data_IF_930444109678
#
_entry.id   IF_930444109678
#
_cell.length_a   1.000
_cell.length_b   1.000
_cell.length_c   1.000
_cell.angle_alpha   90.00
_cell.angle_beta   90.00
_cell.angle_gamma   90.00
#
_symmetry.space_group_name_H-M   'P 1'
#
loop_
_entity.id
_entity.type
_entity.pdbx_description
1 polymer ?
#
# COMPACT_ATOMS: atom_id res chain seq x y z
N UNK A 1 -18.72 5.84 -35.17
CA UNK A 1 -19.35 6.70 -33.55
C UNK A 1 -19.62 5.51 -32.72
N UNK A 2 -20.46 4.40 -33.51
CA UNK A 2 -20.38 3.12 -32.08
C UNK A 2 -19.14 2.39 -31.88
N UNK A 3 -18.26 2.26 -33.28
CA UNK A 3 -17.48 1.47 -32.73
C UNK A 3 -15.92 2.20 -31.47
N UNK A 4 -16.26 3.47 -31.61
CA UNK A 4 -15.36 4.33 -29.93
C UNK A 4 -16.36 3.98 -28.97
N UNK A 5 -17.81 3.94 -29.13
CA UNK A 5 -18.07 3.90 -27.93
C UNK A 5 -17.97 2.63 -27.12
N UNK A 6 -18.23 1.78 -27.88
CA UNK A 6 -18.16 0.53 -27.53
C UNK A 6 -16.45 0.02 -26.99
N UNK A 7 -15.31 0.82 -27.68
CA UNK A 7 -13.93 0.78 -27.36
C UNK A 7 -13.70 1.65 -25.85
N UNK A 8 -14.05 2.40 -25.70
CA UNK A 8 -14.81 3.56 -24.90
C UNK A 8 -15.59 2.28 -23.21
N UNK A 9 -16.71 1.78 -23.29
CA UNK A 9 -17.35 0.85 -23.23
C UNK A 9 -16.09 -0.02 -22.14
N UNK A 10 -15.35 -1.11 -23.13
CA UNK A 10 -14.72 -2.18 -22.96
C UNK A 10 -13.55 -1.38 -22.02
N UNK A 11 -12.68 -0.18 -22.49
CA UNK A 11 -11.58 0.17 -21.50
C UNK A 11 -11.97 0.47 -20.42
N UNK A 12 -13.21 1.21 -19.88
CA UNK A 12 -13.82 1.80 -18.80
C UNK A 12 -14.04 0.43 -18.13
N UNK A 13 -14.45 -0.59 -18.83
CA UNK A 13 -15.22 -2.00 -17.97
C UNK A 13 -13.60 -2.49 -17.59
N UNK A 14 -12.96 -2.46 -17.69
CA UNK A 14 -11.18 -2.85 -17.76
C UNK A 14 -10.53 -2.08 -16.76
N UNK A 15 -10.73 -1.10 -16.53
CA UNK A 15 -10.25 -0.15 -15.40
C UNK A 15 -10.81 -0.61 -14.52
N UNK A 16 -12.59 -0.62 -14.34
CA UNK A 16 -12.74 -1.58 -12.63
C UNK A 16 -12.19 -2.34 -12.61
N UNK A 17 -12.24 -3.73 -13.44
CA UNK A 17 -11.72 -4.71 -13.12
C UNK A 17 -10.45 -4.60 -12.13
N UNK A 18 -9.35 -3.51 -13.18
CA UNK A 18 -8.09 -3.99 -12.35
C UNK A 18 -7.82 -2.81 -11.16
N UNK A 19 -9.24 -2.26 -10.74
CA UNK A 19 -9.06 -1.34 -9.70
C UNK A 19 -9.70 -1.91 -8.52
N UNK A 20 -10.54 -2.76 -8.77
CA UNK A 20 -11.29 -4.12 -8.06
C UNK A 20 -9.78 -5.08 -7.48
N UNK A 21 -9.12 -5.55 -8.58
CA UNK A 21 -7.65 -6.27 -8.10
C UNK A 21 -6.96 -5.72 -7.54
N UNK A 22 -6.95 -4.65 -7.50
CA UNK A 22 -5.66 -3.92 -6.75
C UNK A 22 -6.29 -2.93 -5.07
N UNK A 23 -7.37 -3.25 -4.88
CA UNK A 23 -8.43 -3.08 -3.79
C UNK A 23 -8.43 -4.16 -3.09
N UNK A 24 -8.27 -5.55 -3.65
CA UNK A 24 -8.16 -7.02 -2.76
C UNK A 24 -6.63 -7.03 -2.54
N UNK A 25 -6.27 -6.68 -3.58
CA UNK A 25 -4.83 -6.75 -2.89
C UNK A 25 -4.44 -5.49 -1.96
N UNK A 26 -4.57 -4.40 -2.44
CA UNK A 26 -4.29 -3.79 -1.25
C UNK A 26 -4.67 -3.89 0.10
N UNK A 27 -5.86 -4.54 0.99
CA UNK A 27 -6.49 -4.94 1.47
C UNK A 27 -5.63 -6.27 2.37
N UNK A 28 -4.98 -6.98 1.69
CA UNK A 28 -3.76 -7.85 2.43
C UNK A 28 -3.25 -7.64 3.58
N UNK A 29 -2.63 -8.15 4.38
CA UNK A 29 -2.08 -7.90 5.17
C UNK A 29 -0.84 -9.00 4.86
N UNK A 30 0.63 -8.32 4.83
CA UNK A 30 1.71 -9.33 4.06
C UNK A 30 2.85 -9.45 5.63
N UNK A 31 3.08 -10.45 5.87
CA UNK A 31 4.13 -10.19 6.94
C UNK A 31 5.49 -11.23 6.05
N UNK A 32 6.34 -10.27 6.61
CA UNK A 32 8.25 -10.95 5.92
C UNK A 32 8.84 -10.93 7.24
N UNK A 33 9.88 -11.44 7.05
CA UNK A 33 11.24 -11.35 7.62
C UNK A 33 12.37 -11.10 6.66
N UNK A 34 13.18 -10.19 7.46
CA UNK A 34 14.65 -9.75 7.42
C UNK A 34 15.76 -10.33 8.24
N UNK A 35 16.65 -10.54 7.72
CA UNK A 35 18.02 -11.12 8.54
C UNK A 35 19.03 -9.92 9.02
N UNK A 36 18.57 -8.59 8.81
CA UNK A 36 19.03 -7.55 9.75
C UNK A 36 18.94 -6.77 11.20
N UNK A 37 19.17 -6.16 11.40
CA UNK A 37 18.96 -5.33 12.99
C UNK A 37 17.79 -4.54 12.75
N UNK A 38 17.31 -4.62 13.66
CA UNK A 38 15.51 -4.18 13.89
C UNK A 38 16.10 -2.35 13.63
N UNK A 39 17.24 -2.10 14.12
CA UNK A 39 17.20 -0.25 13.97
C UNK A 39 16.74 -0.12 12.08
N UNK A 40 18.06 -1.10 11.73
CA UNK A 40 18.68 -0.80 10.03
C UNK A 40 17.40 -1.08 9.49
N UNK A 41 16.12 -1.68 9.76
CA UNK A 41 14.79 -2.32 9.19
C UNK A 41 13.67 -1.41 9.50
N UNK A 42 13.73 -0.59 10.52
CA UNK A 42 13.15 0.60 10.89
C UNK A 42 13.59 1.91 9.40
N UNK A 43 14.94 2.17 9.64
CA UNK A 43 15.74 2.74 8.66
C UNK A 43 15.26 3.05 7.09
N UNK A 44 14.89 1.73 6.69
CA UNK A 44 14.68 0.84 5.74
C UNK A 44 13.09 1.76 5.14
N UNK A 45 12.68 1.24 6.40
CA UNK A 45 10.92 1.76 5.69
C UNK A 45 10.70 2.95 5.92
N UNK A 46 11.14 3.84 7.12
CA UNK A 46 11.19 5.19 7.15
C UNK A 46 11.59 5.84 5.66
N UNK A 47 12.75 5.46 5.30
CA UNK A 47 13.47 5.89 4.12
C UNK A 47 12.42 5.33 2.57
N UNK A 48 11.99 4.26 3.10
CA UNK A 48 10.71 3.98 1.26
C UNK A 48 9.41 4.73 1.86
N UNK A 49 9.45 5.17 3.07
CA UNK A 49 8.15 6.11 2.98
C UNK A 49 8.28 7.62 3.37
N UNK A 50 9.16 8.02 2.72
CA UNK A 50 10.27 9.34 3.33
C UNK A 50 10.02 10.29 1.59
N UNK A 51 9.11 9.69 0.45
CA UNK A 51 8.59 10.36 -0.51
C UNK A 51 7.64 11.60 -0.56
N UNK A 52 7.44 12.50 -1.36
CA UNK A 52 6.40 12.88 -1.15
C UNK A 52 4.79 12.77 -1.09
N UNK A 53 4.75 11.65 -1.90
CA UNK A 53 3.78 10.89 -2.04
C UNK A 53 3.12 10.16 -0.94
N UNK A 54 3.96 10.41 0.01
CA UNK A 54 3.14 9.66 1.51
C UNK A 54 3.79 10.22 2.84
N UNK A 55 2.80 10.61 3.85
CA UNK A 55 3.21 11.73 5.21
C UNK A 55 2.79 11.07 6.30
N UNK A 56 4.39 10.91 7.49
CA UNK A 56 3.96 10.14 7.99
C UNK A 56 2.80 10.31 9.28
N UNK A 57 1.95 9.59 9.87
CA UNK A 57 0.93 10.47 10.57
C UNK A 57 0.84 9.08 11.80
N UNK A 58 0.15 9.75 12.35
CA UNK A 58 -0.29 8.41 13.97
C UNK A 58 -1.51 7.48 13.57
N UNK A 59 -1.01 6.39 14.05
CA UNK A 59 -2.03 4.69 14.02
C UNK A 59 -1.82 4.12 14.20
N UNK A 60 -2.20 2.27 14.46
CA UNK A 60 -2.02 1.20 15.18
C UNK A 60 -0.55 0.70 15.28
N UNK A 61 0.30 0.70 13.74
CA UNK A 61 1.74 0.12 13.77
C UNK A 61 2.46 1.26 14.40
N UNK A 62 3.80 0.22 14.23
CA UNK A 62 4.96 1.50 14.83
C UNK A 62 5.50 2.43 14.37
N UNK A 63 5.12 2.29 12.69
CA UNK A 63 5.34 2.91 11.62
C UNK A 63 4.21 3.17 11.04
N UNK A 64 3.28 4.44 10.60
CA UNK A 64 2.14 4.88 9.63
C UNK A 64 2.54 5.51 9.04
N UNK A 65 1.94 5.40 7.36
CA UNK A 65 2.09 6.38 6.16
C UNK A 65 0.81 6.22 5.62
N UNK A 66 -0.15 7.89 5.31
CA UNK A 66 -0.54 8.60 4.65
C UNK A 66 -0.64 8.46 3.45
N UNK A 67 -0.92 7.83 2.48
CA UNK A 67 -0.95 8.33 1.39
C UNK A 67 -1.44 9.68 1.05
N UNK A 68 -0.72 10.50 -0.36
CA UNK A 68 -0.98 12.33 -0.38
C UNK A 68 -0.85 12.00 -2.01
N UNK A 69 -2.04 12.96 -2.41
CA UNK A 69 -2.12 13.18 -4.33
C UNK A 69 -3.45 12.74 -4.67
N UNK A 70 -3.08 12.07 -5.89
CA UNK A 70 -3.97 11.56 -6.79
C UNK A 70 -3.72 9.80 -7.29
N UNK A 71 -4.59 8.77 -7.69
CA UNK A 71 -4.82 7.42 -7.42
C UNK A 71 -6.02 7.02 -7.80
N UNK A 72 -5.91 5.93 -8.04
CA UNK A 72 -7.17 5.53 -8.74
C UNK A 72 -8.53 5.38 -7.32
N UNK A 73 -9.41 5.78 -7.93
CA UNK A 73 -10.97 6.26 -7.22
C UNK A 73 -10.15 7.10 -6.09
N UNK A 74 -9.30 7.99 -5.94
CA UNK A 74 -8.84 8.86 -4.86
C UNK A 74 -9.81 9.96 -4.71
N UNK A 75 -10.47 10.56 -5.57
CA UNK A 75 -11.45 11.78 -5.91
C UNK A 75 -12.91 11.34 -4.56
N UNK A 76 -13.17 11.76 -3.49
CA UNK A 76 -14.45 12.13 -2.78
C UNK A 76 -13.91 10.46 -1.69
N UNK A 77 -13.06 10.13 -1.63
CA UNK A 77 -12.23 9.01 -0.58
C UNK A 77 -11.30 9.70 -0.08
N UNK A 78 -11.13 9.39 1.20
CA UNK A 78 -10.39 9.37 2.27
C UNK A 78 -8.79 8.95 1.62
N UNK A 79 -7.97 9.17 2.05
CA UNK A 79 -6.67 8.74 1.89
C UNK A 79 -6.49 7.44 2.44
N UNK A 80 -5.77 6.30 2.02
CA UNK A 80 -5.58 5.18 2.93
C UNK A 80 -4.31 5.87 3.40
N UNK A 81 -3.98 4.96 4.84
CA UNK A 81 -3.35 4.41 5.50
C UNK A 81 -2.29 3.32 5.83
N UNK A 82 -1.28 3.28 5.60
CA UNK A 82 -0.08 1.98 5.54
C UNK A 82 0.49 1.93 7.20
N UNK A 83 0.06 0.75 7.50
CA UNK A 83 0.93 0.45 9.31
C UNK A 83 1.98 -0.26 8.56
N UNK A 84 2.96 -0.52 9.12
CA UNK A 84 3.70 -1.36 9.49
C UNK A 84 4.12 -1.63 11.10
N UNK A 85 4.39 -2.31 11.40
CA UNK A 85 4.88 -3.39 12.19
C UNK A 85 5.93 -4.07 12.49
N UNK A 86 7.27 -3.63 13.13
CA UNK A 86 8.23 -4.09 12.89
C UNK A 86 8.67 -5.04 14.84
N UNK A 87 8.64 -6.31 14.56
CA UNK A 87 8.92 -6.85 15.49
C UNK A 87 10.53 -7.74 15.69
N UNK A 88 11.08 -7.36 16.73
CA UNK A 88 12.30 -8.17 16.76
C UNK A 88 12.12 -9.55 17.46
N UNK A 89 13.03 -10.85 16.74
CA UNK A 89 12.94 -12.00 17.06
C UNK A 89 14.28 -12.61 17.60
N UNK A 90 13.51 -13.71 18.91
CA UNK A 90 14.42 -14.23 19.89
C UNK A 90 15.78 -14.84 18.84
N UNK A 91 16.08 -15.01 16.90
CA UNK A 91 16.30 -15.51 16.70
C UNK A 91 17.63 -14.34 16.33
N UNK A 92 17.85 -13.34 16.59
CA UNK A 92 18.07 -11.92 15.92
C UNK A 92 17.52 -11.05 14.89
N UNK A 93 16.53 -12.24 13.97
CA UNK A 93 16.30 -11.51 12.89
C UNK A 93 14.79 -10.51 13.24
N UNK A 94 14.45 -10.28 12.10
CA UNK A 94 13.06 -9.31 12.56
C UNK A 94 11.74 -9.57 11.31
N UNK A 95 10.95 -9.53 12.15
CA UNK A 95 9.59 -9.50 11.33
C UNK A 95 9.26 -8.27 11.16
N UNK A 96 8.09 -8.14 10.18
CA UNK A 96 7.77 -6.82 9.40
C UNK A 96 6.30 -7.29 8.88
N UNK A 97 5.50 -6.62 9.52
CA UNK A 97 3.79 -6.76 9.08
C UNK A 97 3.71 -5.18 8.31
N UNK A 98 2.70 -5.66 7.35
CA UNK A 98 2.32 -4.02 6.53
C UNK A 98 0.96 -4.98 6.02
N UNK A 99 0.00 -3.38 6.67
CA UNK A 99 -1.21 -3.67 6.18
C UNK A 99 -1.83 -2.46 5.86
N UNK A 100 -2.56 -2.16 4.98
CA UNK A 100 -3.75 -0.89 5.14
C UNK A 100 -4.74 -0.78 6.14
N UNK A 101 -4.36 0.34 7.02
CA UNK A 101 -4.89 0.22 8.82
C UNK A 101 -5.90 0.58 8.75
N UNK A 102 -6.48 1.99 7.64
CA UNK A 102 -7.31 2.79 7.18
C UNK A 102 -7.27 3.40 5.64
N UNK A 103 -8.54 3.29 5.60
CA UNK A 103 -9.15 3.26 3.72
C UNK A 103 -10.65 3.40 4.03
N UNK A 104 -10.84 4.57 3.49
CA UNK A 104 -12.77 5.00 2.24
C UNK A 104 -12.60 4.10 1.13
N UNK A 105 -13.71 3.65 0.95
CA UNK A 105 -13.82 2.92 -0.76
C UNK A 105 -14.97 3.23 -1.25
N UNK A 106 -15.18 3.61 -2.33
CA UNK A 106 -17.08 3.95 -3.34
C UNK A 106 -16.52 2.91 -4.23
N UNK A 107 -18.00 2.41 -4.68
CA UNK A 107 -18.52 0.95 -5.04
C UNK A 107 -17.39 0.19 -5.39
N UNK A 108 -16.98 -0.51 -3.99
CA UNK A 108 -16.24 -1.76 -3.25
C UNK A 108 -14.29 -1.42 -3.86
N UNK A 109 -14.51 0.07 -4.63
CA UNK A 109 -13.04 -0.04 -4.78
C UNK A 109 -12.79 1.06 -3.73
N UNK A 110 -11.21 0.54 -3.41
CA UNK A 110 -10.49 1.69 -2.26
C UNK A 110 -9.44 2.86 -2.48
N UNK A 111 -9.59 4.10 -2.35
CA UNK A 111 -8.72 4.83 -2.99
C UNK A 111 -7.65 4.83 -2.85
N UNK A 112 -6.50 5.37 -3.78
CA UNK A 112 -5.39 5.39 -4.24
C UNK A 112 -5.12 3.47 -4.33
N UNK A 113 -5.86 2.12 -4.35
CA UNK A 113 -5.78 1.18 -3.86
C UNK A 113 -3.97 0.58 -4.51
N UNK A 114 -4.13 1.17 -5.96
CA UNK A 114 -2.94 0.91 -6.65
C UNK A 114 -1.53 1.32 -6.19
N UNK A 115 -1.32 2.22 -5.72
CA UNK A 115 -0.37 3.31 -5.12
C UNK A 115 0.16 2.39 -3.49
N UNK A 116 -1.17 1.46 -2.90
CA UNK A 116 -1.22 1.02 -1.55
C UNK A 116 -0.36 -0.08 -2.14
N UNK A 117 -1.39 -0.83 -2.93
CA UNK A 117 -0.60 -2.20 -3.44
C UNK A 117 0.70 -2.29 -3.76
N UNK A 118 1.49 -1.31 -4.81
CA UNK A 118 2.53 -1.17 -5.26
C UNK A 118 3.79 -0.68 -4.55
N UNK A 119 3.03 -0.11 -3.63
CA UNK A 119 4.04 0.60 -2.39
C UNK A 119 4.46 -0.49 -1.38
N UNK A 120 3.54 -1.38 -1.02
CA UNK A 120 3.66 -2.23 -0.40
C UNK A 120 4.25 -3.14 -0.86
N UNK A 121 4.13 -3.89 -1.72
CA UNK A 121 4.90 -4.53 -2.69
C UNK A 121 6.79 -4.53 -3.11
N UNK A 122 6.71 -3.06 -2.86
CA UNK A 122 8.16 -2.39 -3.23
C UNK A 122 8.77 -2.85 -1.97
N UNK A 123 8.18 -2.47 -0.70
CA UNK A 123 8.34 -2.69 0.64
C UNK A 123 9.30 -3.78 1.41
N UNK A 124 7.88 -4.44 0.79
CA UNK A 124 8.24 -6.20 1.07
C UNK A 124 9.67 -6.51 0.25
N UNK A 125 9.51 -6.49 -1.35
CA UNK A 125 10.62 -6.84 -1.96
C UNK A 125 12.03 -5.82 -1.45
N UNK A 126 12.35 -4.72 -0.64
CA UNK A 126 13.56 -4.45 0.01
C UNK A 126 13.66 -4.89 1.55
N UNK A 127 12.87 -5.73 1.82
CA UNK A 127 12.90 -5.91 3.28
C UNK A 127 13.85 -7.93 3.08
N UNK A 128 12.90 -8.66 2.01
CA UNK A 128 13.46 -9.96 1.76
C UNK A 128 14.89 -9.73 1.45
N UNK A 129 15.87 -8.44 0.94
CA UNK A 129 16.79 -8.42 0.53
C UNK A 129 17.69 -7.91 1.02
N UNK A 130 17.25 -7.87 2.29
CA UNK A 130 18.10 -7.57 3.53
C UNK A 130 18.92 -8.94 4.30
#
# INVERSE_FOLDING_TARGET
>A
MEALLVLLGIAFAAVLVIAFFFTVGARKQIDTYAKAPYNHVIDVVRDHFGSVWWRAVDGPGDLNFQARGFGLASVGNDKPVLSVTVTQMDNGNVSVAVWMSSWSQRMGIAGCCDRVYLKRRKLIQKIDAL
#
